data_IF_938554845315
#
_entry.id   IF_938554845315
#
_cell.length_a   1.000
_cell.length_b   1.000
_cell.length_c   1.000
_cell.angle_alpha   90.00
_cell.angle_beta   90.00
_cell.angle_gamma   90.00
#
_symmetry.space_group_name_H-M   'P 1'
#
loop_
_entity.id
_entity.type
_entity.pdbx_description
1 polymer ?
#
# COMPACT_ATOMS: atom_id res chain seq x y z
N UNK A 1 21.71 40.39 22.10
CA UNK A 1 20.71 40.10 21.56
C UNK A 1 20.31 38.86 21.58
N UNK A 2 19.33 38.40 22.01
CA UNK A 2 18.93 37.52 23.28
C UNK A 2 17.91 37.02 22.81
N UNK A 3 17.54 35.63 22.17
CA UNK A 3 16.38 34.88 21.60
C UNK A 3 15.38 34.31 22.80
N UNK A 4 14.24 34.70 22.26
CA UNK A 4 12.71 34.39 23.79
C UNK A 4 12.79 33.12 23.61
N UNK A 5 12.19 32.02 24.31
CA UNK A 5 11.91 31.13 24.42
C UNK A 5 10.72 30.44 23.99
N UNK A 6 10.83 29.38 23.11
CA UNK A 6 9.76 28.31 22.39
C UNK A 6 8.94 27.84 23.86
N UNK A 7 7.70 28.10 23.78
CA UNK A 7 6.67 27.35 24.47
C UNK A 7 5.94 25.88 24.17
N UNK A 8 6.60 25.03 24.31
CA UNK A 8 5.61 24.09 23.67
C UNK A 8 3.99 23.84 24.24
N UNK A 9 3.35 24.32 22.33
CA UNK A 9 1.99 24.17 22.03
C UNK A 9 1.49 22.66 22.39
N UNK A 10 0.94 22.35 23.90
CA UNK A 10 0.45 20.94 23.65
C UNK A 10 -1.14 21.02 23.13
N UNK A 11 -1.01 20.85 21.96
CA UNK A 11 -2.38 20.46 21.80
C UNK A 11 -3.40 19.34 22.39
N UNK A 12 -4.64 19.47 22.64
CA UNK A 12 -5.76 18.69 23.28
C UNK A 12 -6.52 18.46 22.08
N UNK A 13 -7.13 16.89 22.09
CA UNK A 13 -7.88 16.20 20.95
C UNK A 13 -9.01 16.84 21.68
N UNK A 14 -9.66 17.44 21.29
CA UNK A 14 -11.54 17.80 20.98
C UNK A 14 -12.08 16.64 20.93
N UNK A 15 -12.99 16.08 21.61
CA UNK A 15 -14.07 15.35 22.05
C UNK A 15 -15.30 15.37 21.35
N UNK A 16 -15.40 14.73 20.10
CA UNK A 16 -16.58 15.04 19.59
C UNK A 16 -17.63 14.47 19.94
N UNK A 17 -18.43 15.08 20.47
CA UNK A 17 -19.74 14.57 21.11
C UNK A 17 -20.86 14.30 19.65
N UNK A 18 -21.01 12.65 19.83
CA UNK A 18 -22.62 12.52 19.69
C UNK A 18 -23.75 12.78 18.35
N UNK A 19 -23.35 12.11 17.63
CA UNK A 19 -24.45 11.61 17.39
C UNK A 19 -25.50 10.42 16.93
N UNK A 20 -26.20 9.65 17.41
CA UNK A 20 -27.15 8.22 17.40
C UNK A 20 -28.01 8.21 16.60
N UNK A 21 -27.53 7.66 15.65
CA UNK A 21 -28.72 7.17 14.36
C UNK A 21 -28.97 5.48 14.52
N UNK A 22 -30.02 4.78 14.22
CA UNK A 22 -30.64 4.04 14.64
C UNK A 22 -30.44 2.51 13.48
N UNK A 23 -30.01 1.47 14.41
CA UNK A 23 -29.77 0.29 14.26
C UNK A 23 -30.88 -0.11 13.27
N UNK A 24 -31.09 -0.87 11.78
CA UNK A 24 -31.44 -1.74 11.81
C UNK A 24 -30.46 -3.55 11.59
N UNK A 25 -31.61 -3.86 12.26
CA UNK A 25 -31.75 -5.69 11.81
C UNK A 25 -30.60 -6.48 11.65
N UNK A 26 -29.86 -7.13 12.74
CA UNK A 26 -29.24 -8.28 12.64
C UNK A 26 -29.38 -9.45 11.71
N UNK A 27 -28.53 -9.66 10.27
CA UNK A 27 -28.89 -10.70 9.54
C UNK A 27 -27.72 -10.81 8.88
N UNK A 28 -27.33 -12.54 9.37
CA UNK A 28 -26.10 -13.03 8.37
C UNK A 28 -24.88 -12.78 7.99
N UNK A 29 -23.25 -12.65 8.97
CA UNK A 29 -22.09 -12.66 8.64
C UNK A 29 -21.73 -14.07 9.39
N UNK A 30 -21.87 -14.89 8.73
CA UNK A 30 -21.37 -16.50 8.99
C UNK A 30 -20.86 -16.71 7.53
N UNK A 31 -19.38 -17.12 7.62
CA UNK A 31 -18.13 -17.51 5.88
C UNK A 31 -17.83 -16.33 5.53
N UNK A 32 -16.57 -16.05 6.23
CA UNK A 32 -15.31 -16.15 5.01
C UNK A 32 -14.52 -15.45 5.96
N UNK A 33 -13.71 -16.19 7.11
CA UNK A 33 -12.03 -16.14 7.73
C UNK A 33 -11.46 -17.32 6.91
N UNK A 34 -11.23 -17.50 5.50
CA UNK A 34 -10.34 -18.97 5.16
C UNK A 34 -9.64 -18.26 3.90
N UNK A 35 -9.05 -17.13 4.05
CA UNK A 35 -7.96 -16.92 2.71
C UNK A 35 -6.81 -15.96 2.53
N UNK A 36 -6.80 -15.73 4.22
CA UNK A 36 -5.24 -14.38 4.78
C UNK A 36 -3.82 -14.97 4.57
N UNK A 37 -3.58 -16.44 4.53
CA UNK A 37 -2.51 -16.39 4.70
C UNK A 37 -1.64 -17.12 3.27
N UNK A 38 -2.43 -17.15 2.42
CA UNK A 38 -1.55 -17.14 0.95
C UNK A 38 -1.25 -15.87 -0.04
N UNK A 39 -1.81 -14.63 0.96
CA UNK A 39 -1.54 -13.49 0.49
C UNK A 39 -0.49 -12.32 0.97
N UNK A 40 -0.15 -12.95 1.76
CA UNK A 40 1.57 -11.91 2.67
C UNK A 40 2.29 -12.19 1.96
N UNK A 41 2.81 -12.90 1.43
CA UNK A 41 4.47 -12.88 0.49
C UNK A 41 4.35 -12.10 -0.75
N UNK A 42 3.34 -11.85 -1.49
CA UNK A 42 3.17 -11.22 -2.85
C UNK A 42 2.99 -9.49 -2.65
N UNK A 43 2.12 -9.55 -1.56
CA UNK A 43 1.97 -7.84 -1.43
C UNK A 43 3.25 -6.69 -1.09
N UNK A 44 4.36 -7.50 -0.65
CA UNK A 44 5.16 -6.26 -0.83
C UNK A 44 6.35 -5.97 -2.17
N UNK A 45 6.25 -6.88 -2.58
CA UNK A 45 6.98 -7.26 -4.13
C UNK A 45 6.29 -6.00 -5.39
N UNK A 46 4.85 -6.81 -4.92
CA UNK A 46 3.71 -5.69 -5.69
C UNK A 46 3.56 -3.96 -5.18
N UNK A 47 3.80 -4.03 -3.82
CA UNK A 47 3.56 -2.38 -3.25
C UNK A 47 4.98 -2.09 -3.87
N UNK A 48 6.04 -2.54 -4.26
CA UNK A 48 7.21 -1.99 -4.52
C UNK A 48 7.65 -1.65 -6.17
N UNK A 49 6.57 -2.69 -6.93
CA UNK A 49 6.29 -2.19 -8.30
C UNK A 49 5.00 -1.78 -8.61
N UNK A 50 4.15 -1.04 -8.02
CA UNK A 50 3.65 0.09 -7.60
C UNK A 50 4.10 1.44 -7.62
N UNK A 51 5.00 1.65 -6.87
CA UNK A 51 5.57 1.95 -6.10
C UNK A 51 7.09 2.96 -7.46
N UNK A 52 7.31 1.81 -8.09
CA UNK A 52 8.33 2.00 -9.69
C UNK A 52 7.68 2.50 -10.49
N UNK A 53 6.22 1.44 -10.88
CA UNK A 53 5.58 2.72 -11.99
C UNK A 53 4.96 3.64 -11.56
N UNK A 54 4.33 4.32 -10.39
CA UNK A 54 4.50 5.58 -10.10
C UNK A 54 5.30 6.48 -10.14
N UNK A 55 6.42 6.09 -9.84
CA UNK A 55 7.97 7.05 -10.06
C UNK A 55 8.07 6.92 -11.14
N UNK A 56 7.81 6.18 -12.38
CA UNK A 56 8.18 6.21 -13.85
C UNK A 56 7.47 6.92 -14.26
N UNK A 57 6.26 7.03 -14.12
CA UNK A 57 4.78 7.94 -14.90
C UNK A 57 5.61 9.79 -13.97
N UNK A 58 5.74 9.58 -12.53
CA UNK A 58 5.93 11.31 -12.64
C UNK A 58 7.31 11.55 -13.11
N UNK A 59 8.48 10.68 -13.80
CA UNK A 59 9.47 11.06 -14.22
C UNK A 59 9.09 11.37 -16.07
N UNK A 60 8.34 10.53 -16.63
CA UNK A 60 7.86 10.78 -17.57
C UNK A 60 6.89 11.98 -18.10
N UNK A 61 6.33 12.50 -16.82
CA UNK A 61 5.69 13.69 -17.18
C UNK A 61 6.89 15.03 -16.78
N UNK A 62 7.82 14.56 -16.09
CA UNK A 62 8.75 15.56 -16.34
C UNK A 62 9.81 15.93 -16.96
N UNK A 63 9.94 14.89 -17.63
CA UNK A 63 11.05 14.06 -19.46
C UNK A 63 9.89 15.06 -20.34
N UNK A 64 8.47 15.18 -20.14
CA UNK A 64 7.69 15.62 -21.16
C UNK A 64 7.83 17.08 -20.85
N UNK A 65 7.61 17.80 -19.90
CA UNK A 65 7.45 19.39 -19.31
C UNK A 65 9.04 19.57 -19.43
N UNK A 66 9.95 18.89 -19.59
CA UNK A 66 11.34 19.50 -20.29
C UNK A 66 11.81 19.54 -21.82
N UNK A 67 10.67 18.08 -22.21
CA UNK A 67 10.96 18.50 -23.78
C UNK A 67 10.33 19.67 -24.42
N UNK A 68 8.58 19.80 -23.71
CA UNK A 68 8.39 21.12 -24.10
C UNK A 68 9.10 22.47 -24.00
N UNK A 69 9.83 22.95 -23.07
CA UNK A 69 10.49 23.76 -22.90
C UNK A 69 11.61 23.85 -23.48
N UNK A 70 12.50 22.32 -23.45
CA UNK A 70 13.49 22.75 -24.32
C UNK A 70 13.10 22.65 -26.27
N UNK A 71 12.18 22.19 -26.36
CA UNK A 71 11.41 22.81 -28.03
C UNK A 71 11.18 24.00 -27.98
N UNK A 72 10.11 24.54 -27.29
CA UNK A 72 9.67 25.81 -26.84
C UNK A 72 10.92 27.06 -27.08
N UNK A 73 12.09 26.47 -25.98
CA UNK A 73 13.43 27.66 -25.92
C UNK A 73 14.06 27.40 -27.72
N UNK A 74 14.11 26.43 -28.34
CA UNK A 74 14.62 27.07 -29.61
C UNK A 74 14.34 27.51 -30.33
N UNK A 75 13.08 28.34 -30.37
CA UNK A 75 12.43 29.31 -30.59
C UNK A 75 13.16 30.77 -30.88
N UNK A 76 13.87 30.56 -29.64
CA UNK A 76 14.60 32.06 -29.14
C UNK A 76 16.55 32.02 -29.62
N UNK A 77 16.80 30.83 -29.56
CA UNK A 77 18.25 30.25 -29.86
C UNK A 77 18.45 30.32 -31.16
N UNK A 78 19.24 31.46 -31.62
CA UNK A 78 19.56 31.35 -32.81
C UNK A 78 21.28 30.29 -32.86
N UNK A 79 20.90 29.27 -33.61
CA UNK A 79 21.88 28.65 -34.19
C UNK A 79 22.01 27.73 -34.94
N UNK A 80 23.10 26.60 -35.64
CA UNK A 80 23.09 26.35 -37.00
C UNK A 80 22.13 25.17 -37.10
N UNK A 81 21.77 25.88 -38.21
CA UNK A 81 20.13 25.33 -38.67
C UNK A 81 19.90 23.59 -38.76
N UNK A 82 21.46 23.05 -39.02
CA UNK A 82 21.76 21.32 -39.06
C UNK A 82 21.07 21.02 -37.16
N UNK A 83 21.94 21.88 -36.54
CA UNK A 83 21.84 21.18 -34.63
C UNK A 83 20.92 21.40 -34.81
N UNK A 84 20.15 22.36 -35.02
CA UNK A 84 18.46 22.56 -34.42
C UNK A 84 17.68 21.82 -35.01
N UNK A 85 17.89 20.63 -36.18
CA UNK A 85 17.04 20.30 -36.78
C UNK A 85 17.15 18.48 -36.24
N UNK A 86 18.25 18.30 -35.88
CA UNK A 86 19.01 17.13 -35.11
C UNK A 86 18.44 17.31 -33.70
N UNK A 87 18.34 18.37 -32.74
CA UNK A 87 18.03 18.87 -31.65
C UNK A 87 16.54 18.23 -32.02
N UNK A 88 15.47 19.35 -32.68
CA UNK A 88 14.17 18.89 -32.99
C UNK A 88 13.60 17.79 -33.22
N UNK A 89 14.17 16.75 -33.92
CA UNK A 89 14.23 14.88 -34.19
C UNK A 89 14.36 14.72 -32.73
N UNK A 90 15.20 14.81 -32.36
CA UNK A 90 16.00 14.25 -31.04
C UNK A 90 14.74 14.35 -29.64
N UNK A 91 14.24 15.78 -29.70
CA UNK A 91 13.19 16.11 -28.40
C UNK A 91 11.68 15.16 -29.22
N UNK A 92 11.29 15.09 -30.33
CA UNK A 92 9.92 14.71 -31.21
C UNK A 92 10.70 13.01 -30.66
N UNK A 93 11.44 12.42 -31.07
CA UNK A 93 11.90 11.54 -30.68
C UNK A 93 11.34 10.86 -29.23
N UNK A 94 12.20 12.01 -28.57
CA UNK A 94 12.10 11.42 -27.03
C UNK A 94 10.72 11.66 -26.83
N UNK A 95 9.91 12.33 -27.00
CA UNK A 95 8.45 13.25 -26.52
C UNK A 95 7.62 11.77 -27.16
N UNK A 96 7.78 10.84 -28.11
CA UNK A 96 7.26 9.87 -28.52
C UNK A 96 7.64 8.39 -27.62
N UNK A 97 8.71 8.59 -27.26
CA UNK A 97 9.41 7.26 -25.96
C UNK A 97 8.01 7.81 -25.16
N UNK A 98 8.27 9.40 -24.39
CA UNK A 98 7.65 9.58 -23.00
C UNK A 98 6.50 9.06 -23.18
N UNK A 99 5.40 8.86 -24.06
CA UNK A 99 4.36 9.19 -24.56
C UNK A 99 4.31 7.25 -24.59
N UNK A 100 4.54 6.91 -25.10
CA UNK A 100 4.78 5.26 -25.68
C UNK A 100 5.18 4.79 -23.84
N UNK A 101 6.43 5.24 -23.42
CA UNK A 101 6.07 5.08 -21.82
C UNK A 101 5.15 5.22 -20.67
N UNK A 102 4.29 6.17 -20.64
CA UNK A 102 2.85 6.44 -19.80
C UNK A 102 1.74 5.52 -20.76
N UNK A 103 1.93 5.47 -22.08
CA UNK A 103 0.85 4.26 -22.79
C UNK A 103 1.63 2.94 -21.40
N UNK A 104 2.69 2.36 -21.46
CA UNK A 104 2.81 1.12 -21.03
C UNK A 104 2.88 1.13 -19.31
N UNK A 105 2.99 2.32 -18.61
CA UNK A 105 2.63 2.52 -17.18
C UNK A 105 0.90 2.34 -16.96
N UNK A 106 0.13 2.07 -18.06
CA UNK A 106 -1.02 1.83 -17.59
C UNK A 106 -1.63 0.92 -17.29
N UNK A 107 -0.68 -0.31 -17.64
CA UNK A 107 -1.19 -1.58 -17.32
C UNK A 107 0.55 -2.03 -16.90
N UNK A 108 0.76 -2.96 -15.81
CA UNK A 108 1.69 -3.18 -15.41
C UNK A 108 2.07 -4.55 -15.78
N UNK A 109 1.66 -5.52 -16.23
CA UNK A 109 2.21 -6.56 -17.20
C UNK A 109 2.59 -6.03 -18.67
N UNK A 110 2.32 -4.96 -19.14
CA UNK A 110 2.90 -4.26 -20.23
C UNK A 110 4.24 -3.81 -20.02
N UNK A 111 4.30 -3.53 -18.94
CA UNK A 111 5.61 -2.59 -18.13
C UNK A 111 6.54 -3.58 -17.70
N UNK A 112 6.58 -4.66 -17.82
CA UNK A 112 7.18 -5.55 -17.41
C UNK A 112 8.12 -6.08 -18.84
N UNK A 113 7.60 -5.82 -19.95
CA UNK A 113 8.35 -6.66 -21.01
C UNK A 113 9.57 -5.56 -21.41
N UNK A 114 10.64 -6.52 -22.10
CA UNK A 114 11.49 -6.09 -22.29
C UNK A 114 11.58 -4.89 -23.41
N UNK A 115 10.87 -4.67 -24.09
CA UNK A 115 10.66 -3.84 -24.52
C UNK A 115 10.24 -1.78 -24.24
N UNK A 116 10.08 -2.40 -22.53
CA UNK A 116 10.44 -0.82 -22.16
C UNK A 116 11.67 -0.49 -21.72
N UNK A 117 12.76 -1.17 -22.12
CA UNK A 117 14.20 -0.77 -22.20
C UNK A 117 14.74 0.37 -23.59
N UNK A 118 13.67 0.02 -24.38
CA UNK A 118 13.89 0.60 -25.56
C UNK A 118 13.60 2.22 -25.10
N UNK A 119 12.69 2.05 -24.77
CA UNK A 119 11.72 3.63 -24.27
C UNK A 119 12.97 4.19 -23.50
N UNK A 120 13.54 3.98 -22.63
CA UNK A 120 14.50 4.64 -21.83
C UNK A 120 15.65 4.52 -22.66
N UNK A 121 16.18 3.62 -23.00
CA UNK A 121 17.27 4.30 -24.34
C UNK A 121 16.90 5.93 -25.81
N UNK A 122 16.12 5.24 -26.13
CA UNK A 122 15.71 6.72 -27.06
C UNK A 122 15.67 7.82 -26.50
N UNK A 123 14.82 7.72 -24.65
CA UNK A 123 14.63 9.07 -23.98
C UNK A 123 15.97 9.83 -24.24
N UNK A 124 17.06 8.43 -23.25
CA UNK A 124 18.51 9.05 -23.08
C UNK A 124 19.61 9.74 -24.24
N UNK A 125 18.65 9.03 -25.08
CA UNK A 125 20.09 9.42 -26.69
C UNK A 125 19.39 10.51 -27.22
N UNK A 126 18.17 10.54 -26.86
CA UNK A 126 17.60 11.93 -27.19
C UNK A 126 18.27 13.22 -26.18
N UNK A 127 18.12 13.07 -25.24
CA UNK A 127 18.83 13.69 -23.88
C UNK A 127 20.06 13.97 -23.94
N UNK A 128 21.14 13.20 -24.60
CA UNK A 128 22.24 13.28 -24.94
C UNK A 128 23.02 14.36 -25.94
N UNK A 129 21.60 14.58 -26.82
CA UNK A 129 22.00 15.40 -27.85
C UNK A 129 21.88 16.69 -27.47
N UNK A 130 21.46 17.10 -26.36
CA UNK A 130 21.94 18.27 -26.04
C UNK A 130 23.31 18.99 -25.41
N UNK A 131 23.96 17.89 -25.55
CA UNK A 131 25.30 18.42 -25.28
C UNK A 131 26.67 18.28 -26.34
N UNK A 132 26.19 17.96 -27.31
CA UNK A 132 26.86 18.61 -28.83
C UNK A 132 26.07 20.08 -29.26
N UNK A 133 24.68 20.29 -29.12
CA UNK A 133 24.10 21.43 -29.26
C UNK A 133 24.51 22.62 -28.34
N UNK A 134 24.65 22.12 -27.07
CA UNK A 134 24.77 23.64 -26.09
C UNK A 134 25.76 23.84 -25.74
N UNK A 135 27.36 22.78 -26.19
CA UNK A 135 28.39 21.89 -25.68
C UNK A 135 29.03 21.23 -24.67
N UNK A 136 29.89 20.96 -24.52
CA UNK A 136 30.32 19.84 -23.49
C UNK A 136 30.64 20.66 -21.88
N UNK A 137 30.74 21.98 -21.99
CA UNK A 137 31.25 22.93 -20.80
C UNK A 137 29.68 23.58 -20.38
N UNK A 138 28.47 23.29 -20.75
CA UNK A 138 26.98 24.10 -20.55
C UNK A 138 26.99 23.48 -19.54
N UNK A 139 25.76 24.36 -19.28
CA UNK A 139 24.84 23.84 -17.85
C UNK A 139 23.77 22.45 -18.64
N UNK A 140 23.46 21.98 -19.78
CA UNK A 140 22.65 20.35 -20.48
C UNK A 140 23.11 19.32 -19.48
N UNK A 141 24.33 19.28 -19.25
CA UNK A 141 24.23 17.96 -18.27
C UNK A 141 23.70 17.85 -17.16
N UNK A 142 23.31 18.72 -16.41
CA UNK A 142 22.62 18.45 -15.10
C UNK A 142 21.10 17.67 -15.25
N UNK A 143 20.89 18.12 -17.13
CA UNK A 143 19.46 17.24 -17.32
C UNK A 143 19.84 15.49 -17.08
N UNK A 144 21.24 15.07 -17.51
CA UNK A 144 20.95 13.99 -17.57
C UNK A 144 21.48 13.49 -15.75
N UNK A 145 22.17 14.52 -15.26
CA UNK A 145 21.81 13.99 -13.76
C UNK A 145 20.48 13.40 -13.56
N UNK A 146 19.51 14.11 -13.51
CA UNK A 146 18.33 13.65 -13.63
C UNK A 146 17.73 12.26 -13.85
N UNK A 147 17.98 12.21 -15.19
CA UNK A 147 17.80 10.92 -15.87
C UNK A 147 18.74 9.57 -15.22
N UNK A 148 20.25 9.67 -15.31
CA UNK A 148 21.03 8.61 -14.11
C UNK A 148 20.26 8.31 -12.91
N UNK A 149 19.91 9.30 -11.78
CA UNK A 149 19.12 9.17 -10.77
C UNK A 149 18.04 8.45 -10.74
N UNK A 150 16.94 8.52 -11.65
CA UNK A 150 15.63 8.37 -11.77
C UNK A 150 15.99 6.98 -12.26
N UNK A 151 16.39 6.17 -13.45
CA UNK A 151 17.07 4.97 -13.56
C UNK A 151 17.89 4.10 -12.71
N UNK A 152 18.60 4.77 -11.89
CA UNK A 152 19.38 3.98 -10.79
C UNK A 152 18.36 3.72 -9.67
N UNK A 153 17.45 4.08 -9.50
CA UNK A 153 16.17 4.01 -8.63
C UNK A 153 15.50 2.78 -9.13
N UNK A 154 15.64 2.35 -10.75
CA UNK A 154 15.24 1.28 -11.09
C UNK A 154 15.31 -0.27 -10.59
N UNK A 155 14.73 -0.97 -11.11
CA UNK A 155 14.52 -2.95 -10.88
C UNK A 155 16.10 -3.21 -11.65
N UNK A 156 16.32 -2.70 -12.94
CA UNK A 156 17.39 -3.09 -13.22
C UNK A 156 18.58 -2.66 -12.94
N UNK A 157 19.60 -3.20 -12.49
CA UNK A 157 21.63 -2.70 -12.11
C UNK A 157 21.78 -2.24 -13.63
N UNK A 158 21.69 -3.60 -14.91
CA UNK A 158 21.57 -3.25 -15.88
C UNK A 158 21.78 -1.99 -16.59
N UNK A 159 20.38 -2.05 -16.68
CA UNK A 159 19.58 -0.50 -17.75
C UNK A 159 20.91 0.72 -16.85
N UNK A 160 20.80 1.23 -15.61
CA UNK A 160 21.15 2.48 -15.49
C UNK A 160 22.55 2.19 -15.81
N UNK A 161 22.98 1.15 -15.62
CA UNK A 161 24.76 1.39 -16.58
C UNK A 161 25.02 1.52 -17.48
N UNK A 162 24.15 1.03 -18.35
CA UNK A 162 23.73 1.52 -19.67
C UNK A 162 23.59 2.91 -20.17
N UNK A 163 22.61 3.54 -19.45
CA UNK A 163 22.04 4.97 -19.57
C UNK A 163 23.02 5.71 -18.93
N UNK A 164 23.91 5.18 -17.77
CA UNK A 164 25.21 6.17 -17.28
C UNK A 164 26.25 6.34 -18.44
N UNK A 165 26.40 5.07 -19.23
CA UNK A 165 27.47 4.79 -20.09
C UNK A 165 27.24 5.74 -21.29
N UNK A 166 26.27 5.63 -21.47
CA UNK A 166 25.66 6.15 -22.69
C UNK A 166 25.80 7.95 -22.31
N UNK A 167 25.41 8.64 -21.70
CA UNK A 167 25.43 9.86 -20.86
C UNK A 167 27.19 10.42 -20.75
N UNK A 168 27.74 9.52 -20.20
CA UNK A 168 29.07 9.84 -19.68
C UNK A 168 29.72 9.44 -21.09
N UNK A 169 29.65 8.92 -22.10
CA UNK A 169 30.57 8.77 -23.22
C UNK A 169 30.02 9.45 -23.93
N UNK A 170 29.01 10.21 -24.13
CA UNK A 170 28.59 11.30 -25.18
C UNK A 170 29.04 12.69 -24.90
N UNK A 171 28.92 12.66 -23.43
CA UNK A 171 29.45 14.12 -22.45
C UNK A 171 31.54 14.07 -22.31
N UNK A 172 31.96 12.62 -22.46
CA UNK A 172 33.19 12.55 -22.75
C UNK A 172 33.69 12.90 -23.98
N UNK A 173 33.09 11.71 -24.99
CA UNK A 173 33.42 12.22 -26.83
C UNK A 173 33.28 13.39 -27.19
N UNK A 174 32.32 14.77 -26.77
CA UNK A 174 32.37 15.83 -26.96
C UNK A 174 32.93 16.72 -26.07
N UNK A 175 33.31 16.04 -24.96
CA UNK A 175 34.14 16.97 -24.34
C UNK A 175 35.77 16.94 -24.86
N UNK A 176 36.08 15.93 -24.80
CA UNK A 176 37.30 15.38 -25.70
C UNK A 176 37.65 16.30 -27.09
N UNK A 177 36.54 15.96 -28.02
CA UNK A 177 36.41 16.39 -29.03
C UNK A 177 36.74 17.85 -28.91
N UNK A 178 36.20 18.63 -27.80
CA UNK A 178 36.47 20.30 -27.94
C UNK A 178 37.80 20.95 -27.40
N UNK A 179 38.49 19.58 -26.52
CA UNK A 179 39.74 19.65 -26.17
C UNK A 179 40.72 19.82 -26.86
N UNK A 180 40.25 18.82 -27.95
CA UNK A 180 41.48 18.45 -28.84
C UNK A 180 41.52 18.87 -30.14
N UNK A 181 40.12 20.10 -30.29
CA UNK A 181 39.70 20.66 -31.37
C UNK A 181 40.18 20.30 -32.46
N UNK A 182 39.86 18.61 -32.90
CA UNK A 182 39.38 18.00 -33.70
C UNK A 182 38.11 17.95 -34.39
N UNK A 183 37.01 18.73 -33.80
CA UNK A 183 36.04 19.49 -34.14
C UNK A 183 35.83 20.82 -34.35
N UNK A 184 35.08 21.16 -35.41
CA UNK A 184 34.99 22.72 -35.00
C UNK A 184 33.76 22.61 -34.26
N UNK A 185 34.31 23.94 -32.89
CA UNK A 185 33.32 23.51 -32.13
C UNK A 185 31.69 24.75 -32.25
N UNK A 186 30.98 23.79 -32.52
CA UNK A 186 29.28 24.13 -32.54
C UNK A 186 28.22 24.18 -31.96
N UNK A 187 29.22 23.88 -30.56
CA UNK A 187 28.56 24.31 -29.43
C UNK A 187 27.63 25.82 -29.00
N UNK A 188 27.05 26.18 -28.96
CA UNK A 188 26.33 27.13 -28.52
C UNK A 188 27.54 28.18 -27.02
N UNK A 189 27.73 27.12 -26.34
CA UNK A 189 28.70 27.24 -25.56
C UNK A 189 30.19 26.88 -25.79
N UNK A 190 30.80 27.85 -26.30
CA UNK A 190 32.11 27.36 -26.44
C UNK A 190 33.80 26.93 -25.48
N UNK A 191 34.30 26.60 -26.13
CA UNK A 191 35.10 25.89 -25.30
C UNK A 191 36.32 27.26 -25.29
N UNK A 192 37.00 27.81 -26.05
CA UNK A 192 37.62 28.53 -26.73
C UNK A 192 38.13 29.62 -25.62
N UNK A 193 37.82 30.20 -24.70
CA UNK A 193 37.92 31.00 -23.54
C UNK A 193 38.74 30.63 -22.30
N UNK A 194 38.77 28.99 -22.05
CA UNK A 194 39.01 28.44 -21.03
C UNK A 194 40.25 28.00 -21.31
N UNK A 195 41.62 27.61 -20.27
CA UNK A 195 42.89 27.13 -20.70
C UNK A 195 42.58 25.61 -20.56
N UNK A 196 43.18 25.13 -20.70
CA UNK A 196 43.42 23.45 -20.99
C UNK A 196 43.04 22.99 -19.57
N UNK A 197 43.32 23.78 -18.16
CA UNK A 197 43.41 22.91 -17.30
C UNK A 197 42.45 22.93 -16.54
N UNK A 198 41.16 24.34 -16.53
CA UNK A 198 40.17 24.16 -16.47
C UNK A 198 38.51 23.79 -17.43
N UNK A 199 39.43 23.29 -18.23
CA UNK A 199 38.55 22.07 -19.14
C UNK A 199 38.84 21.03 -18.97
N UNK A 200 39.83 20.58 -18.13
CA UNK A 200 40.20 18.87 -17.61
C UNK A 200 39.42 19.02 -16.67
N UNK A 201 39.30 19.74 -15.76
CA UNK A 201 38.99 19.83 -14.49
C UNK A 201 37.52 20.26 -14.34
N UNK A 202 36.77 20.24 -15.06
CA UNK A 202 35.10 20.99 -15.40
C UNK A 202 34.72 19.64 -15.82
N UNK A 203 35.68 18.97 -17.23
CA UNK A 203 35.02 17.40 -17.58
C UNK A 203 35.11 16.40 -16.38
N UNK A 204 36.16 16.67 -16.10
CA UNK A 204 36.73 15.77 -14.66
C UNK A 204 35.34 15.59 -13.62
N UNK A 205 34.44 17.01 -13.60
CA UNK A 205 33.72 17.06 -12.17
C UNK A 205 32.76 16.61 -12.96
N UNK A 206 32.07 17.09 -13.84
CA UNK A 206 31.20 16.45 -14.56
C UNK A 206 31.24 15.28 -14.25
N UNK A 207 32.48 14.13 -15.13
CA UNK A 207 32.29 12.92 -15.06
C UNK A 207 31.75 12.32 -13.64
N UNK A 208 32.94 12.98 -12.61
CA UNK A 208 32.80 12.15 -11.19
C UNK A 208 31.07 12.63 -10.63
N UNK A 209 30.06 13.55 -11.06
CA UNK A 209 28.95 13.51 -10.87
C UNK A 209 28.10 13.00 -11.16
N UNK A 210 28.70 12.47 -12.28
CA UNK A 210 27.45 11.39 -13.06
C UNK A 210 27.90 9.81 -12.62
N UNK A 211 29.07 9.69 -11.93
CA UNK A 211 29.16 8.51 -11.47
C UNK A 211 28.78 8.45 -9.63
N UNK A 212 28.86 9.46 -9.33
CA UNK A 212 28.65 9.53 -7.76
C UNK A 212 27.24 9.77 -7.74
N UNK A 213 26.04 10.01 -8.81
CA UNK A 213 24.59 10.08 -9.04
C UNK A 213 24.30 8.87 -9.19
N UNK A 214 25.16 7.80 -10.06
CA UNK A 214 24.78 6.23 -10.00
C UNK A 214 24.91 5.63 -8.56
N UNK A 215 25.81 6.13 -7.90
CA UNK A 215 26.37 5.48 -6.80
C UNK A 215 25.28 5.58 -5.87
N UNK A 216 24.98 6.90 -5.89
CA UNK A 216 24.06 7.45 -4.62
C UNK A 216 22.49 6.88 -4.87
N UNK A 217 22.40 6.63 -5.95
CA UNK A 217 20.49 6.17 -6.65
C UNK A 217 21.17 4.68 -6.26
N UNK A 218 21.68 4.22 -6.25
CA UNK A 218 21.83 2.50 -6.31
C UNK A 218 21.98 2.32 -4.81
N UNK A 219 22.80 3.50 -3.79
CA UNK A 219 22.53 2.67 -2.13
C UNK A 219 20.80 3.04 -1.93
N UNK A 220 20.19 4.59 -2.65
CA UNK A 220 19.37 4.74 -2.08
C UNK A 220 17.91 3.51 -2.51
N UNK A 221 18.10 2.61 -3.73
CA UNK A 221 17.29 1.82 -4.01
C UNK A 221 17.67 0.65 -3.06
N UNK A 222 18.65 0.53 -2.18
CA UNK A 222 18.83 -0.58 -1.22
C UNK A 222 18.30 -0.36 0.12
N UNK A 223 18.70 1.10 0.34
CA UNK A 223 17.83 1.46 1.37
C UNK A 223 16.58 1.64 1.93
N UNK A 224 15.70 1.74 0.32
CA UNK A 224 14.32 1.54 0.35
C UNK A 224 13.93 0.13 0.96
N UNK A 225 14.67 -0.71 -0.03
CA UNK A 225 14.12 -1.88 0.38
C UNK A 225 14.20 -2.83 1.90
N UNK A 226 15.45 -2.44 1.88
CA UNK A 226 15.56 -2.54 3.54
C UNK A 226 14.25 -1.78 4.29
N UNK A 227 14.29 -0.92 4.65
CA UNK A 227 13.19 0.09 5.21
C UNK A 227 11.57 -0.88 5.07
N UNK A 228 11.64 -1.05 3.90
CA UNK A 228 10.50 -2.55 3.39
C UNK A 228 10.14 -3.57 3.45
N UNK A 229 11.44 -4.40 3.83
CA UNK A 229 11.68 -5.76 4.38
C UNK A 229 11.63 -5.43 5.89
N UNK A 230 12.14 -4.66 6.81
CA UNK A 230 12.12 -4.43 7.90
C UNK A 230 10.62 -4.25 8.62
N UNK A 231 9.56 -3.03 8.06
CA UNK A 231 8.44 -2.87 8.38
C UNK A 231 7.72 -4.32 8.05
N UNK A 232 7.73 -5.04 6.99
CA UNK A 232 7.04 -6.36 6.66
C UNK A 232 7.18 -7.22 8.03
N UNK A 233 8.27 -7.26 8.77
CA UNK A 233 8.74 -8.06 9.78
C UNK A 233 7.71 -7.68 11.13
N UNK A 234 8.28 -6.31 11.27
CA UNK A 234 7.33 -5.62 12.07
C UNK A 234 5.57 -6.16 11.99
N UNK A 235 5.19 -5.83 10.84
CA UNK A 235 3.67 -6.19 11.00
C UNK A 235 3.70 -7.93 11.15
N UNK A 236 4.01 -8.26 10.72
CA UNK A 236 4.37 -10.31 10.69
C UNK A 236 4.32 -10.42 12.26
N UNK A 237 4.96 -9.48 12.80
CA UNK A 237 5.20 -10.07 14.12
C UNK A 237 3.83 -9.32 15.05
N UNK A 238 3.29 -7.97 14.52
CA UNK A 238 1.84 -7.19 15.33
C UNK A 238 0.79 -8.47 14.53
N UNK A 239 0.52 -8.75 13.33
CA UNK A 239 -0.50 -9.74 13.02
C UNK A 239 -0.18 -10.93 14.16
N UNK A 240 0.87 -11.76 14.55
CA UNK A 240 0.79 -12.64 15.18
C UNK A 240 0.72 -12.37 16.67
N UNK A 241 0.89 -11.44 17.17
CA UNK A 241 0.52 -11.01 18.87
C UNK A 241 -1.10 -10.63 18.67
N UNK A 242 -1.61 -9.79 17.20
CA UNK A 242 -3.23 -9.83 17.48
C UNK A 242 -4.24 -11.26 17.40
N UNK A 243 -3.35 -12.24 16.86
CA UNK A 243 -3.90 -13.67 16.92
C UNK A 243 -3.80 -14.50 17.96
N UNK A 244 -2.43 -13.97 18.87
CA UNK A 244 -2.40 -14.53 20.59
C UNK A 244 -3.36 -13.75 20.90
N UNK A 245 -3.76 -12.59 21.25
CA UNK A 245 -4.56 -11.83 22.03
C UNK A 245 -5.99 -12.42 21.82
N UNK A 246 -6.56 -12.24 20.16
CA UNK A 246 -7.41 -12.88 20.08
C UNK A 246 -8.31 -14.08 20.58
N UNK A 247 -6.63 -15.40 20.43
CA UNK A 247 -6.93 -16.78 20.94
C UNK A 247 -7.28 -16.77 22.64
N UNK A 248 -6.56 -15.51 23.55
CA UNK A 248 -6.75 -15.50 24.91
C UNK A 248 -7.83 -14.55 25.40
N UNK A 249 -8.05 -13.88 24.46
CA UNK A 249 -9.65 -13.48 24.60
C UNK A 249 -10.99 -14.57 24.62
N UNK A 250 -10.48 -15.10 23.38
CA UNK A 250 -11.57 -16.38 23.04
C UNK A 250 -11.53 -17.71 24.22
N UNK A 251 -10.32 -17.62 25.09
CA UNK A 251 -10.37 -18.63 26.27
C UNK A 251 -10.61 -17.83 27.26
N UNK A 252 -10.51 -16.15 27.81
CA UNK A 252 -10.98 -15.94 28.67
C UNK A 252 -12.75 -15.87 28.36
N UNK A 253 -13.29 -15.28 27.52
CA UNK A 253 -14.79 -15.79 27.63
C UNK A 253 -14.97 -17.22 27.79
N UNK A 254 -14.24 -18.03 27.30
CA UNK A 254 -14.84 -19.11 27.49
C UNK A 254 -14.69 -19.77 29.27
N UNK A 255 -13.53 -18.72 29.87
CA UNK A 255 -13.92 -18.91 31.51
C UNK A 255 -14.70 -18.49 32.41
N UNK A 256 -15.04 -16.74 31.78
CA UNK A 256 -16.03 -16.06 32.42
C UNK A 256 -17.44 -16.40 31.80
N UNK A 257 -17.50 -17.48 31.01
CA UNK A 257 -19.02 -17.79 30.98
C UNK A 257 -19.14 -19.33 31.46
N UNK A 258 -18.44 -19.75 32.63
CA UNK A 258 -18.61 -21.13 33.26
C UNK A 258 -20.30 -21.08 33.58
N UNK A 259 -20.57 -22.40 33.10
CA UNK A 259 -22.37 -22.57 32.52
C UNK A 259 -22.71 -21.91 31.93
N UNK A 260 -22.65 -21.64 30.44
CA UNK A 260 -23.29 -21.25 29.53
C UNK A 260 -23.48 -22.58 28.86
N UNK A 261 -24.22 -23.22 28.51
CA UNK A 261 -24.22 -24.28 27.51
C UNK A 261 -24.85 -24.22 26.24
N UNK A 262 -24.73 -25.52 25.30
CA UNK A 262 -25.29 -24.96 23.79
C UNK A 262 -26.85 -24.71 24.02
N UNK A 263 -27.65 -25.26 24.90
CA UNK A 263 -28.90 -24.92 24.59
C UNK A 263 -29.49 -24.04 25.93
N UNK A 264 -28.72 -23.22 26.36
CA UNK A 264 -29.00 -22.35 27.22
C UNK A 264 -29.64 -21.34 27.06
N UNK A 265 -31.14 -20.72 27.48
CA UNK A 265 -31.37 -20.09 27.05
C UNK A 265 -32.89 -20.37 25.99
N UNK A 266 -32.45 -21.70 25.97
CA UNK A 266 -33.78 -22.20 25.11
C UNK A 266 -35.01 -22.85 25.52
N UNK A 267 -35.89 -22.54 25.27
CA UNK A 267 -37.27 -23.69 25.88
C UNK A 267 -37.41 -24.95 24.97
N UNK A 268 -37.61 -25.67 25.95
CA UNK A 268 -37.61 -27.10 25.32
C UNK A 268 -38.96 -27.96 26.10
N UNK A 269 -39.66 -27.96 25.23
CA UNK A 269 -41.33 -27.94 25.79
C UNK A 269 -42.02 -27.10 26.99
N UNK A 270 -41.72 -27.83 27.89
CA UNK A 270 -42.61 -26.58 29.03
C UNK A 270 -41.32 -26.40 30.12
N UNK A 271 -40.53 -26.24 29.59
CA UNK A 271 -38.65 -25.68 30.21
C UNK A 271 -38.33 -25.47 29.78
N UNK A 272 -37.78 -24.01 30.42
CA UNK A 272 -36.57 -22.98 29.81
C UNK A 272 -35.46 -23.61 30.34
N UNK A 273 -34.52 -23.69 29.91
CA UNK A 273 -33.23 -24.05 30.04
C UNK A 273 -32.01 -22.59 30.55
N UNK A 274 -31.63 -22.62 31.84
CA UNK A 274 -30.58 -21.61 32.11
C UNK A 274 -29.43 -22.01 32.24
N UNK A 275 -28.22 -21.97 33.37
CA UNK A 275 -27.31 -21.99 33.80
C UNK A 275 -26.79 -23.85 33.59
N UNK A 276 -25.84 -24.11 33.01
CA UNK A 276 -25.38 -25.50 33.05
C UNK A 276 -24.82 -25.98 34.13
N UNK A 277 -24.97 -26.98 34.93
CA UNK A 277 -25.09 -27.48 36.51
C UNK A 277 -23.85 -28.33 36.25
N UNK A 278 -23.90 -29.40 35.20
CA UNK A 278 -22.40 -30.25 35.20
C UNK A 278 -22.20 -30.43 33.70
N UNK A 279 -21.11 -30.89 32.88
CA UNK A 279 -20.78 -31.86 31.73
C UNK A 279 -19.95 -32.73 32.00
N UNK A 280 -20.37 -33.91 31.82
CA UNK A 280 -20.06 -35.19 31.52
C UNK A 280 -19.73 -35.91 30.19
N UNK A 281 -19.21 -36.92 29.68
CA UNK A 281 -18.88 -37.42 28.52
C UNK A 281 -20.48 -37.79 27.65
N UNK A 282 -21.29 -37.97 28.41
CA UNK A 282 -22.57 -37.72 27.82
C UNK A 282 -23.67 -37.30 27.53
N UNK A 283 -23.20 -35.86 27.50
CA UNK A 283 -23.98 -34.66 27.48
C UNK A 283 -23.31 -33.48 28.74
N UNK A 284 -24.18 -32.30 28.37
CA UNK A 284 -24.56 -31.19 29.53
C UNK A 284 -25.94 -31.18 29.94
N UNK A 285 -26.06 -31.22 31.53
CA UNK A 285 -26.87 -30.64 32.41
C UNK A 285 -27.16 -29.75 32.71
N UNK A 286 -28.73 -29.13 32.76
CA UNK A 286 -28.75 -27.54 32.06
C UNK A 286 -29.72 -27.71 33.86
N UNK A 287 -29.93 -26.57 34.47
CA UNK A 287 -30.73 -25.81 35.58
C UNK A 287 -32.10 -25.93 34.35
N UNK A 288 -33.33 -25.88 34.99
CA UNK A 288 -34.63 -25.80 34.45
C UNK A 288 -35.98 -25.03 35.12
N UNK A 289 -36.40 -24.22 34.09
CA UNK A 289 -37.33 -23.98 35.11
C UNK A 289 -38.77 -23.92 33.94
N UNK A 290 -39.51 -24.68 35.09
CA UNK A 290 -41.43 -24.69 34.76
C UNK A 290 -41.42 -23.52 33.92
N UNK A 291 -42.03 -23.38 32.79
CA UNK A 291 -42.70 -22.09 32.25
C UNK A 291 -44.18 -22.89 32.14
N UNK A 292 -44.50 -22.01 33.12
CA UNK A 292 -46.29 -22.07 33.44
C UNK A 292 -47.38 -21.96 32.33
N UNK A 293 -47.73 -22.93 31.67
CA UNK A 293 -48.56 -22.36 30.36
C UNK A 293 -49.70 -21.27 31.06
N UNK A 294 -49.53 -19.99 29.96
CA UNK A 294 -50.91 -18.92 30.72
C UNK A 294 -51.82 -19.35 29.73
N UNK A 295 -52.92 -20.53 30.13
CA UNK A 295 -54.16 -20.41 30.53
C UNK A 295 -54.77 -19.21 31.22
N UNK A 296 -55.29 -18.17 30.31
CA UNK A 296 -56.11 -16.96 30.91
C UNK A 296 -57.10 -16.81 29.87
N UNK A 297 -58.53 -17.60 29.55
CA UNK A 297 -59.56 -17.29 28.95
C UNK A 297 -60.32 -17.65 29.75
N UNK A 298 -60.98 -16.56 30.73
CA UNK A 298 -62.14 -16.15 31.65
C UNK A 298 -63.56 -16.52 30.56
N UNK A 299 -64.25 -17.16 31.27
CA UNK A 299 -65.58 -16.95 31.12
C UNK A 299 -66.43 -17.46 32.13
N UNK A 300 -67.02 -16.70 32.91
CA UNK A 300 -67.60 -16.88 34.13
C UNK A 300 -69.20 -16.44 33.89
N UNK A 301 -69.46 -17.61 34.05
CA UNK A 301 -71.50 -17.47 34.10
C UNK A 301 -72.14 -18.25 35.52
N UNK A 302 -72.60 -17.65 36.10
CA UNK A 302 -73.14 -18.20 37.34
C UNK A 302 -74.55 -18.47 36.99
N UNK A 303 -75.04 -20.18 37.39
CA UNK A 303 -76.34 -19.94 38.01
C UNK A 303 -76.37 -21.69 39.14
N UNK A 304 -77.24 -21.55 40.17
CA UNK A 304 -77.84 -22.61 40.59
C UNK A 304 -79.23 -22.59 40.85
N UNK A 305 -80.24 -23.38 41.40
CA UNK A 305 -79.44 -24.86 42.20
C UNK A 305 -80.58 -26.02 42.02
N UNK A 306 -80.57 -27.52 42.50
CA UNK A 306 -81.09 -27.60 42.88
C UNK A 306 -80.61 -29.50 43.73
N UNK A 307 -81.41 -29.73 44.92
CA UNK A 307 -80.76 -30.59 45.81
C UNK A 307 -81.01 -32.15 45.29
N UNK A 308 -80.47 -32.69 46.34
CA UNK A 308 -80.47 -34.42 46.99
C UNK A 308 -79.60 -35.47 45.55
N UNK A 309 -79.07 -36.36 46.63
CA UNK A 309 -79.47 -37.61 47.60
C UNK A 309 -77.80 -38.30 48.04
N UNK A 310 -77.38 -37.87 49.59
CA UNK A 310 -77.15 -38.68 50.12
C UNK A 310 -75.64 -39.64 50.15
N UNK A 311 -75.13 -40.06 50.81
CA UNK A 311 -73.70 -40.52 51.11
C UNK A 311 -73.24 -42.13 50.98
N UNK A 312 -71.74 -42.43 50.71
CA UNK A 312 -70.73 -43.34 51.08
C UNK A 312 -69.76 -43.27 50.66
N UNK A 313 -68.93 -43.31 52.01
CA UNK A 313 -68.09 -43.83 52.88
C UNK A 313 -66.65 -44.22 52.53
N UNK A 314 -65.69 -43.70 53.35
CA UNK A 314 -64.67 -44.28 53.37
C UNK A 314 -63.05 -43.76 52.37
N UNK A 315 -62.17 -43.18 52.75
CA UNK A 315 -61.09 -43.50 53.57
C UNK A 315 -60.33 -45.03 52.70
N UNK A 316 -59.21 -44.55 52.26
CA UNK A 316 -57.84 -45.01 52.21
C UNK A 316 -56.51 -44.25 51.97
N UNK A 317 -55.79 -43.79 52.80
CA UNK A 317 -54.73 -43.48 52.48
C UNK A 317 -53.78 -43.93 51.28
N UNK A 318 -53.04 -43.42 50.41
CA UNK A 318 -51.46 -43.57 51.00
C UNK A 318 -50.30 -42.55 49.99
N UNK A 319 -49.06 -42.10 50.31
CA UNK A 319 -48.17 -41.13 50.09
C UNK A 319 -47.31 -41.96 48.82
N UNK A 320 -46.98 -41.49 47.83
CA UNK A 320 -45.60 -41.95 46.82
C UNK A 320 -45.45 -40.86 46.20
N UNK A 321 -44.09 -40.09 46.46
CA UNK A 321 -42.83 -40.10 46.11
C UNK A 321 -43.02 -40.72 44.46
N UNK A 322 -42.66 -39.26 43.45
CA UNK A 322 -42.81 -39.08 42.40
C UNK A 322 -41.53 -38.91 41.74
N UNK A 323 -40.62 -40.61 41.52
CA UNK A 323 -39.21 -40.45 41.09
C UNK A 323 -38.81 -39.72 39.87
N UNK A 324 -37.43 -39.31 40.33
CA UNK A 324 -36.61 -38.86 39.13
C UNK A 324 -36.61 -39.96 37.82
N UNK A 325 -37.25 -39.71 37.15
CA UNK A 325 -36.71 -39.99 35.73
C UNK A 325 -35.59 -39.09 35.16
N UNK A 326 -34.75 -40.15 34.87
CA UNK A 326 -33.37 -40.08 33.78
C UNK A 326 -33.85 -40.24 32.35
N UNK A 327 -33.27 -39.71 31.38
CA UNK A 327 -33.17 -40.17 30.07
C UNK A 327 -32.16 -39.93 29.14
#
# INVERSE_FOLDING_TARGET
MSAPPEEPTVAFPQARRGRREPRPSSSLISSSITATTATTVSAPLEALERDEIRRTRWFCYVAFVISVVAGGSLGWLHGNRTAMQIMLLAIAASAFAVAFMLYRTRDPVRFRRPSTALGWVVIAAGATTAIPFFGAFSPAPVVLVLGIYFTGLGKSPRMAVVLYVLAAGVQGAVGLLAITGLAPDIGLVQAGNLDLRQQLIIQGLVQFVFAMTLVIARLSRRAQRLAVEELEREVRISAHREALLIEAREQLERALRPGHGRFTGQQIGAYALGSVLGRGAMGEVYEASATRPTSCGSSASCAPPRRSTRPTSSACSRSASTRCRTW
#
